data_IF_472889514839
#
_entry.id   IF_472889514839
#
_cell.length_a   1.000
_cell.length_b   1.000
_cell.length_c   1.000
_cell.angle_alpha   90.00
_cell.angle_beta   90.00
_cell.angle_gamma   90.00
#
_symmetry.space_group_name_H-M   'P 1'
#
loop_
_entity.id
_entity.type
_entity.pdbx_description
1 polymer ?
#
# COMPACT_ATOMS: atom_id res chain seq x y z
N UNK A 1 -25.27 0.89 24.82
CA UNK A 1 -26.32 0.98 24.36
C UNK A 1 -26.13 1.35 23.09
N UNK A 2 -27.09 0.88 21.99
CA UNK A 2 -26.88 2.03 20.52
C UNK A 2 -27.54 2.83 20.17
N UNK A 3 -28.63 3.31 21.18
CA UNK A 3 -29.56 4.37 21.09
C UNK A 3 -28.44 5.42 22.24
N UNK A 4 -27.39 5.23 22.77
CA UNK A 4 -26.34 5.81 22.96
C UNK A 4 -25.03 6.65 21.86
N UNK A 5 -24.76 5.52 20.95
CA UNK A 5 -24.18 6.17 19.96
C UNK A 5 -24.60 6.86 18.76
N UNK A 6 -26.28 6.48 19.08
CA UNK A 6 -26.51 7.72 17.87
C UNK A 6 -26.88 8.72 18.26
N UNK A 7 -26.93 8.83 19.77
CA UNK A 7 -27.47 10.35 20.60
C UNK A 7 -26.03 10.76 20.07
N UNK A 8 -24.77 10.56 20.98
CA UNK A 8 -23.60 10.77 20.41
C UNK A 8 -23.15 11.62 19.75
N UNK A 9 -23.43 11.20 18.28
CA UNK A 9 -23.26 11.90 17.15
C UNK A 9 -23.88 12.98 17.21
N UNK A 10 -25.12 13.46 17.77
CA UNK A 10 -25.72 14.70 17.99
C UNK A 10 -24.96 15.45 18.75
N UNK A 11 -24.14 15.53 19.66
CA UNK A 11 -23.22 16.23 20.51
C UNK A 11 -22.11 16.57 19.85
N UNK A 12 -21.36 16.03 18.80
CA UNK A 12 -20.26 16.24 17.95
C UNK A 12 -20.15 18.16 18.37
N UNK A 13 -20.84 18.94 17.82
CA UNK A 13 -20.72 20.61 18.12
C UNK A 13 -20.51 20.67 18.89
N UNK A 14 -20.98 20.23 20.12
CA UNK A 14 -20.81 20.54 21.61
C UNK A 14 -19.81 20.72 22.14
N UNK A 15 -19.38 19.20 21.54
CA UNK A 15 -17.42 18.37 22.04
C UNK A 15 -16.91 19.63 21.56
N UNK A 16 -17.15 20.31 20.13
CA UNK A 16 -15.91 20.86 19.55
C UNK A 16 -16.07 22.14 20.54
N UNK A 17 -17.09 22.83 20.37
CA UNK A 17 -16.56 24.00 21.70
C UNK A 17 -16.15 23.25 23.23
N UNK A 18 -16.32 22.75 23.31
CA UNK A 18 -15.84 22.12 25.15
C UNK A 18 -13.88 22.10 24.78
N UNK A 19 -13.95 21.19 23.64
CA UNK A 19 -12.52 21.49 23.30
C UNK A 19 -11.48 22.50 23.28
N UNK A 20 -12.64 23.42 22.63
CA UNK A 20 -11.65 25.16 22.61
C UNK A 20 -11.57 25.64 23.90
N UNK A 21 -11.96 25.09 24.93
CA UNK A 21 -11.68 25.10 26.50
C UNK A 21 -10.59 24.92 26.99
N UNK A 22 -9.94 25.90 28.05
CA UNK A 22 -8.84 24.72 28.86
C UNK A 22 -9.79 23.92 29.95
N UNK A 23 -8.79 22.34 29.78
CA UNK A 23 -9.33 21.62 30.38
C UNK A 23 -8.99 21.87 32.02
N UNK A 24 -9.98 21.68 32.93
CA UNK A 24 -11.10 20.67 33.25
C UNK A 24 -12.51 21.75 32.81
N UNK A 25 -13.09 21.46 31.76
CA UNK A 25 -13.95 22.39 31.38
C UNK A 25 -15.19 21.68 31.24
N UNK A 26 -16.37 22.10 31.51
CA UNK A 26 -17.46 21.43 31.14
C UNK A 26 -18.70 22.27 30.90
N UNK A 27 -19.81 21.64 30.50
CA UNK A 27 -21.03 22.10 29.57
C UNK A 27 -22.10 21.27 29.63
N UNK A 28 -23.33 21.72 29.97
CA UNK A 28 -24.65 21.29 30.07
C UNK A 28 -25.11 21.31 28.92
N UNK A 29 -26.02 20.63 28.18
CA UNK A 29 -26.83 20.45 26.61
C UNK A 29 -28.29 19.51 26.79
N UNK A 30 -28.86 20.29 26.41
CA UNK A 30 -30.65 19.50 26.73
C UNK A 30 -30.92 20.11 27.80
N UNK A 31 -32.96 19.74 27.75
CA UNK A 31 -33.65 20.29 28.45
C UNK A 31 -34.04 19.80 29.84
N UNK A 32 -34.96 20.38 30.45
CA UNK A 32 -35.01 20.16 31.77
C UNK A 32 -35.24 18.53 32.03
N UNK A 33 -35.92 18.10 31.06
CA UNK A 33 -36.46 16.37 31.06
C UNK A 33 -35.57 15.37 30.32
N UNK A 34 -34.12 15.82 29.65
CA UNK A 34 -33.09 15.49 28.75
C UNK A 34 -31.59 16.12 28.89
N UNK A 35 -31.39 15.83 30.13
CA UNK A 35 -30.28 16.87 30.16
C UNK A 35 -29.18 16.18 30.15
N UNK A 36 -28.07 16.22 29.54
CA UNK A 36 -26.45 15.58 29.02
C UNK A 36 -25.68 16.43 29.79
N UNK A 37 -24.52 16.15 30.58
CA UNK A 37 -23.47 16.92 31.20
C UNK A 37 -22.01 16.71 30.47
N UNK A 38 -21.96 17.61 29.61
CA UNK A 38 -20.41 17.31 29.11
C UNK A 38 -19.20 17.71 30.06
N UNK A 39 -18.28 16.45 29.80
CA UNK A 39 -17.26 17.12 30.95
C UNK A 39 -15.74 16.66 30.16
N UNK A 40 -15.10 17.76 29.82
CA UNK A 40 -13.44 17.29 28.86
C UNK A 40 -12.53 16.84 29.83
N UNK A 41 -11.82 15.72 28.77
CA UNK A 41 -11.10 14.48 29.53
C UNK A 41 -9.62 15.85 28.78
N UNK A 42 -8.98 15.72 29.81
CA UNK A 42 -7.42 16.14 29.75
C UNK A 42 -6.87 16.98 30.79
N UNK A 43 -5.72 17.70 30.56
CA UNK A 43 -5.32 18.75 31.74
C UNK A 43 -4.59 19.73 30.81
N UNK A 44 -4.87 20.96 31.03
CA UNK A 44 -4.58 22.09 30.27
C UNK A 44 -5.16 22.48 29.06
N UNK A 45 -4.30 23.34 28.50
CA UNK A 45 -5.16 23.50 26.93
C UNK A 45 -5.39 22.45 25.71
N UNK A 46 -5.08 21.26 26.68
CA UNK A 46 -5.06 19.93 25.09
C UNK A 46 -6.41 19.24 26.31
N UNK A 47 -7.57 19.48 25.50
CA UNK A 47 -8.51 18.48 25.75
C UNK A 47 -8.62 17.49 24.62
N UNK A 48 -8.63 15.97 25.58
CA UNK A 48 -8.07 15.09 24.75
C UNK A 48 -9.47 14.30 24.24
N UNK A 49 -10.84 14.26 24.64
CA UNK A 49 -11.77 13.53 24.69
C UNK A 49 -13.28 14.69 25.58
N UNK A 50 -14.04 14.04 25.40
CA UNK A 50 -14.86 14.37 26.48
C UNK A 50 -15.99 13.01 26.83
N UNK A 51 -16.35 13.21 27.99
CA UNK A 51 -17.99 12.41 28.69
C UNK A 51 -18.78 13.17 28.62
N UNK A 52 -19.72 12.45 28.00
CA UNK A 52 -21.36 12.60 27.93
C UNK A 52 -22.18 12.01 29.02
N UNK A 53 -22.56 12.80 30.12
CA UNK A 53 -23.75 11.81 30.99
C UNK A 53 -24.79 12.62 30.71
N UNK A 54 -25.60 11.70 30.30
CA UNK A 54 -26.76 11.77 30.21
C UNK A 54 -27.77 11.46 31.63
N UNK A 55 -29.02 12.32 32.00
CA UNK A 55 -29.62 12.58 33.16
C UNK A 55 -30.64 12.72 33.13
N UNK A 56 -31.52 12.52 33.64
CA UNK A 56 -32.86 13.00 33.60
C UNK A 56 -33.47 14.13 34.81
N UNK A 57 -32.62 13.92 35.18
CA UNK A 57 -32.63 15.39 36.74
C UNK A 57 -31.22 16.32 36.42
N UNK A 58 -30.69 17.40 37.34
CA UNK A 58 -29.97 17.77 37.36
C UNK A 58 -28.98 16.74 38.36
N UNK A 59 -27.66 16.79 38.13
CA UNK A 59 -27.39 16.13 39.43
C UNK A 59 -27.08 16.49 40.74
N UNK A 60 -27.08 15.42 41.57
CA UNK A 60 -26.74 15.90 43.09
C UNK A 60 -25.74 15.92 43.19
N UNK A 61 -25.47 15.53 44.64
CA UNK A 61 -23.74 16.49 44.94
C UNK A 61 -22.85 14.92 45.07
N UNK A 62 -23.34 14.44 45.30
CA UNK A 62 -23.12 12.40 45.22
C UNK A 62 -22.76 12.29 43.67
N UNK A 63 -23.82 12.21 42.98
CA UNK A 63 -23.41 11.95 41.39
C UNK A 63 -22.44 12.77 40.85
N UNK A 64 -22.49 14.19 41.08
CA UNK A 64 -20.98 15.07 40.78
C UNK A 64 -19.44 14.80 41.25
N UNK A 65 -19.63 14.25 42.07
CA UNK A 65 -17.97 13.61 43.02
C UNK A 65 -17.94 12.24 42.12
N UNK A 66 -18.85 11.47 41.63
CA UNK A 66 -18.97 9.94 40.99
C UNK A 66 -18.24 10.64 39.67
N UNK A 67 -18.69 11.70 38.89
CA UNK A 67 -18.59 12.02 37.38
C UNK A 67 -17.08 12.55 37.29
N UNK A 68 -16.38 13.40 38.24
CA UNK A 68 -15.62 13.83 38.33
C UNK A 68 -14.63 12.86 38.80
N UNK A 69 -14.57 12.45 39.79
CA UNK A 69 -13.86 10.32 39.38
C UNK A 69 -13.66 10.33 38.45
N UNK A 70 -15.19 9.70 37.87
CA UNK A 70 -14.91 9.26 36.57
C UNK A 70 -13.70 10.02 35.35
N UNK A 71 -14.05 11.23 35.20
CA UNK A 71 -12.95 12.50 34.12
C UNK A 71 -11.81 12.11 34.54
N UNK A 72 -11.28 12.17 36.28
CA UNK A 72 -10.14 12.00 36.80
C UNK A 72 -9.35 10.70 36.02
N UNK A 73 -10.36 9.67 36.21
CA UNK A 73 -9.51 8.22 35.95
C UNK A 73 -9.82 8.38 34.42
N UNK A 74 -10.54 8.61 33.90
CA UNK A 74 -10.98 8.65 32.30
C UNK A 74 -9.78 9.05 31.79
N UNK A 75 -8.91 10.52 32.32
CA UNK A 75 -7.99 11.66 31.57
C UNK A 75 -6.63 10.84 31.69
N UNK A 76 -6.89 10.02 33.16
CA UNK A 76 -5.60 9.27 33.65
C UNK A 76 -5.39 8.16 32.49
N UNK A 77 -6.05 7.66 32.72
CA UNK A 77 -6.07 6.50 32.01
C UNK A 77 -5.72 6.46 30.20
N UNK A 78 -6.72 7.46 29.97
CA UNK A 78 -6.57 7.89 28.53
C UNK A 78 -4.91 8.20 28.00
N UNK A 79 -4.72 9.10 28.81
CA UNK A 79 -3.47 9.39 28.87
C UNK A 79 -1.95 8.71 28.78
N UNK A 80 -2.40 7.40 29.63
CA UNK A 80 -1.44 6.62 29.99
C UNK A 80 -1.68 5.48 28.35
N UNK A 81 -2.29 5.50 28.15
CA UNK A 81 -2.61 4.23 27.16
C UNK A 81 -2.41 5.31 26.11
N UNK A 82 -2.19 6.39 25.72
CA UNK A 82 -2.19 6.92 24.63
C UNK A 82 -0.23 7.39 24.28
N UNK A 83 0.17 7.35 25.75
CA UNK A 83 1.54 8.09 25.62
C UNK A 83 2.55 6.53 25.87
N UNK A 84 1.95 5.23 26.01
CA UNK A 84 2.33 3.64 25.86
C UNK A 84 2.32 3.78 24.35
N UNK A 85 1.23 3.79 23.73
CA UNK A 85 0.90 3.41 22.08
C UNK A 85 1.97 4.20 21.72
N UNK A 86 2.48 6.31 21.54
CA UNK A 86 3.38 6.82 21.17
C UNK A 86 4.48 6.34 21.81
N UNK A 87 5.27 5.30 22.45
CA UNK A 87 6.61 4.61 22.91
C UNK A 87 6.73 3.59 21.97
N UNK A 88 5.85 2.67 22.14
CA UNK A 88 5.24 1.60 20.91
C UNK A 88 5.56 1.53 19.27
N UNK A 89 4.80 3.01 19.68
CA UNK A 89 5.13 3.13 17.97
C UNK A 89 6.27 3.71 17.36
N UNK A 90 7.27 4.53 18.33
CA UNK A 90 8.38 4.78 18.20
C UNK A 90 9.44 3.82 18.45
N UNK A 91 9.44 2.73 19.50
CA UNK A 91 10.11 1.07 19.28
C UNK A 91 9.75 0.58 17.97
N UNK A 92 8.66 0.64 17.45
CA UNK A 92 8.31 -0.45 16.31
C UNK A 92 9.26 0.28 15.29
N UNK A 93 9.36 1.61 15.00
CA UNK A 93 9.65 2.72 14.17
C UNK A 93 11.21 2.32 13.97
N UNK A 94 11.92 2.36 15.66
CA UNK A 94 12.94 1.96 15.64
C UNK A 94 13.57 0.61 15.29
N UNK A 95 12.95 -0.60 15.36
CA UNK A 95 13.12 -1.50 15.13
C UNK A 95 13.25 -1.80 13.54
N UNK A 96 11.88 -1.35 13.32
CA UNK A 96 12.07 -1.48 11.45
C UNK A 96 13.30 -0.44 10.93
N UNK A 97 13.78 0.00 10.93
CA UNK A 97 15.18 0.89 10.85
C UNK A 97 16.20 0.08 11.23
N UNK A 98 16.78 -0.40 12.06
CA UNK A 98 17.38 -1.49 12.38
C UNK A 98 17.48 -2.40 11.50
N UNK A 99 16.66 -3.47 11.02
CA UNK A 99 16.45 -4.10 10.61
C UNK A 99 16.63 -3.92 8.98
N UNK A 100 16.13 -2.32 8.76
CA UNK A 100 16.57 -1.90 7.56
C UNK A 100 17.82 -2.07 7.33
N UNK A 101 18.64 -1.39 8.31
CA UNK A 101 19.51 -1.41 7.91
C UNK A 101 20.73 -2.70 8.49
N UNK A 102 20.34 -3.84 8.20
CA UNK A 102 20.86 -5.07 8.59
C UNK A 102 21.14 -5.48 9.48
N UNK A 103 20.91 -4.92 10.92
CA UNK A 103 21.42 -5.25 12.00
C UNK A 103 19.95 -5.49 12.89
N UNK A 104 19.83 -6.95 12.25
CA UNK A 104 18.89 -7.79 13.26
C UNK A 104 19.12 -8.54 14.77
N UNK A 105 20.55 -8.38 15.21
CA UNK A 105 20.89 -8.86 16.49
C UNK A 105 20.02 -7.76 17.29
N UNK A 106 20.83 -6.09 17.10
CA UNK A 106 20.14 -5.15 17.18
C UNK A 106 18.74 -5.19 18.02
N UNK A 107 17.87 -4.98 16.88
CA UNK A 107 16.52 -5.27 16.60
C UNK A 107 16.51 -6.27 17.68
N UNK A 108 16.65 -7.47 17.73
CA UNK A 108 16.24 -8.28 18.38
C UNK A 108 16.56 -8.24 19.80
N UNK A 109 17.73 -7.76 20.48
CA UNK A 109 18.05 -7.38 21.76
C UNK A 109 17.05 -6.44 22.41
N UNK A 110 17.02 -5.33 21.74
CA UNK A 110 15.90 -4.19 21.66
C UNK A 110 14.60 -4.56 22.21
N UNK A 111 14.25 -5.97 21.31
CA UNK A 111 12.27 -6.18 21.42
C UNK A 111 12.14 -7.16 20.98
N UNK A 112 12.91 -8.26 21.27
CA UNK A 112 12.90 -9.69 21.06
C UNK A 112 11.87 -9.77 22.01
N UNK A 113 11.21 -9.51 23.41
CA UNK A 113 10.44 -9.76 24.32
C UNK A 113 9.15 -9.62 23.59
N UNK A 114 9.03 -8.66 22.63
CA UNK A 114 7.72 -7.59 22.47
C UNK A 114 7.64 -8.56 20.89
N UNK A 115 8.31 -8.75 20.08
CA UNK A 115 8.05 -8.83 18.63
C UNK A 115 8.95 -10.62 18.60
N UNK A 116 9.35 -11.19 19.43
CA UNK A 116 9.64 -13.20 19.39
C UNK A 116 9.89 -13.49 17.91
N UNK A 117 8.57 -14.19 18.00
CA UNK A 117 8.48 -15.34 16.28
C UNK A 117 8.55 -14.49 15.42
N UNK A 118 8.50 -12.97 15.09
CA UNK A 118 8.36 -12.27 14.22
C UNK A 118 9.60 -12.08 13.38
N UNK A 119 10.59 -11.98 14.81
CA UNK A 119 11.90 -11.57 14.69
C UNK A 119 12.79 -12.73 14.60
N UNK A 120 12.52 -13.65 15.02
CA UNK A 120 13.25 -15.39 14.54
C UNK A 120 12.49 -16.41 13.31
N UNK A 121 11.37 -16.31 12.71
CA UNK A 121 10.79 -16.58 11.96
C UNK A 121 10.93 -15.73 10.60
N UNK A 122 10.58 -16.13 8.90
CA UNK A 122 10.19 -15.67 7.88
C UNK A 122 8.78 -14.99 8.18
N UNK A 123 9.10 -13.48 7.52
CA UNK A 123 8.18 -12.79 7.68
C UNK A 123 7.62 -12.12 6.34
N UNK A 124 6.54 -11.34 6.14
CA UNK A 124 6.20 -11.20 4.60
C UNK A 124 6.18 -9.32 5.14
N UNK A 125 6.63 -8.31 4.63
CA UNK A 125 6.87 -7.46 4.34
C UNK A 125 5.67 -6.82 3.49
N UNK A 126 4.79 -6.30 4.22
CA UNK A 126 3.39 -4.97 3.38
C UNK A 126 3.58 -4.00 3.69
N UNK A 127 3.38 -3.13 2.80
CA UNK A 127 3.34 -1.92 2.13
C UNK A 127 2.21 -1.45 1.61
N UNK A 128 1.79 -0.66 2.88
CA UNK A 128 -0.05 -0.30 2.21
C UNK A 128 0.32 1.54 1.83
N UNK A 129 -0.55 1.86 0.50
CA UNK A 129 -0.55 3.73 1.00
C UNK A 129 -1.94 3.49 0.39
N UNK A 130 -2.66 4.75 1.36
CA UNK A 130 -3.92 5.32 1.12
C UNK A 130 -3.92 6.55 0.29
N UNK A 131 -5.37 6.81 -0.36
CA UNK A 131 -5.18 8.53 -0.37
C UNK A 131 -5.22 9.58 0.79
N UNK A 132 -5.39 9.02 1.73
CA UNK A 132 -5.22 9.76 2.79
C UNK A 132 -4.83 9.14 4.48
N UNK A 133 -4.73 9.18 5.24
CA UNK A 133 -4.26 8.21 6.85
C UNK A 133 -5.59 7.36 7.07
N UNK A 134 -6.56 7.90 7.05
CA UNK A 134 -7.86 7.02 7.03
C UNK A 134 -8.22 5.77 6.53
N UNK A 135 -7.68 5.61 5.59
CA UNK A 135 -7.74 4.75 4.23
C UNK A 135 -7.11 3.48 5.23
N UNK A 136 -5.32 3.51 5.82
CA UNK A 136 -4.43 3.12 6.07
C UNK A 136 -4.81 2.58 7.47
N UNK A 137 -5.59 3.33 8.14
CA UNK A 137 -6.27 3.05 9.64
C UNK A 137 -7.08 1.92 9.60
N UNK A 138 -7.85 1.92 8.66
CA UNK A 138 -9.18 0.72 8.72
C UNK A 138 -8.56 -0.57 8.17
N UNK A 139 -7.56 -0.75 7.36
CA UNK A 139 -6.43 -1.49 7.38
C UNK A 139 -5.71 -2.49 8.11
N UNK A 140 -4.74 -1.47 9.13
CA UNK A 140 -4.07 -1.46 10.26
C UNK A 140 -4.88 -2.43 11.43
N UNK A 141 -6.53 -1.48 11.49
CA UNK A 141 -7.54 -1.74 12.53
C UNK A 141 -7.77 -3.44 12.45
N UNK A 142 -8.08 -3.71 10.82
CA UNK A 142 -8.50 -5.34 10.28
C UNK A 142 -7.06 -6.12 10.53
N UNK A 143 -5.63 -5.98 10.62
CA UNK A 143 -4.86 -6.42 10.87
C UNK A 143 -4.59 -7.13 12.07
N UNK A 144 -4.24 -5.29 12.70
CA UNK A 144 -4.56 -5.84 14.55
C UNK A 144 -5.62 -6.94 15.03
N UNK A 145 -6.97 -6.70 14.55
CA UNK A 145 -8.00 -7.76 15.19
C UNK A 145 -7.71 -9.09 14.46
N UNK A 146 -6.80 -8.99 13.60
CA UNK A 146 -6.65 -10.74 12.49
C UNK A 146 -5.54 -11.57 13.72
N UNK A 147 -4.21 -10.67 14.23
CA UNK A 147 -3.52 -10.82 14.73
C UNK A 147 -3.53 -10.84 16.57
N UNK A 148 -4.87 -10.27 17.08
CA UNK A 148 -5.10 -10.30 18.70
C UNK A 148 -6.00 -11.78 18.64
N UNK A 149 -6.49 -11.85 17.74
CA UNK A 149 -7.39 -13.20 17.94
C UNK A 149 -6.82 -14.48 17.76
N UNK A 150 -5.67 -14.49 16.99
CA UNK A 150 -4.49 -15.38 16.46
C UNK A 150 -3.77 -15.55 17.89
N UNK A 151 -3.32 -14.48 18.78
CA UNK A 151 -2.34 -14.64 19.11
C UNK A 151 -0.94 -14.11 18.33
N UNK A 152 -0.92 -13.82 17.30
CA UNK A 152 -0.08 -13.63 16.38
C UNK A 152 0.43 -12.10 16.86
N UNK A 153 1.97 -12.05 16.70
CA UNK A 153 2.65 -10.57 16.60
C UNK A 153 2.81 -9.93 15.36
N UNK A 154 2.28 -8.57 15.13
CA UNK A 154 3.13 -7.92 14.14
C UNK A 154 3.67 -6.62 14.46
N UNK A 155 4.41 -6.41 13.42
CA UNK A 155 5.07 -4.44 14.20
C UNK A 155 4.18 -3.58 12.64
N UNK A 156 3.96 -2.85 13.44
CA UNK A 156 3.34 -1.74 12.50
C UNK A 156 4.01 -0.23 12.38
N UNK A 157 4.43 0.01 11.48
CA UNK A 157 4.71 1.61 11.24
C UNK A 157 4.14 2.42 10.27
N UNK A 158 3.25 3.43 10.86
CA UNK A 158 2.27 4.26 9.88
C UNK A 158 3.12 5.60 9.70
N UNK A 159 3.07 5.88 8.52
CA UNK A 159 4.50 6.68 7.73
C UNK A 159 3.80 7.70 6.72
N UNK A 160 2.76 8.67 7.12
CA UNK A 160 1.61 9.79 6.64
C UNK A 160 0.40 8.64 6.29
N UNK A 161 0.51 8.52 4.90
CA UNK A 161 -0.31 7.97 3.64
C UNK A 161 0.16 6.44 3.68
N UNK A 162 1.06 6.36 4.24
CA UNK A 162 1.97 4.37 4.06
C UNK A 162 1.82 3.97 5.41
N UNK A 163 1.17 2.56 5.35
CA UNK A 163 1.45 1.74 6.71
C UNK A 163 2.66 0.53 6.04
N UNK A 164 3.56 0.50 6.77
CA UNK A 164 4.20 -0.63 6.74
C UNK A 164 4.24 -1.47 8.15
N UNK A 165 3.92 -3.00 7.64
CA UNK A 165 3.87 -3.95 8.27
C UNK A 165 4.60 -4.88 7.78
N UNK A 166 5.11 -5.62 9.20
CA UNK A 166 6.04 -7.47 9.28
C UNK A 166 4.63 -7.69 10.00
N UNK A 167 4.62 -9.45 9.40
CA UNK A 167 3.67 -10.03 9.85
C UNK A 167 4.31 -11.70 9.40
N UNK A 168 3.97 -12.57 10.21
CA UNK A 168 4.44 -13.48 10.15
C UNK A 168 4.18 -14.34 8.85
N UNK A 169 5.00 -15.29 8.11
CA UNK A 169 4.29 -15.65 6.50
C UNK A 169 3.47 -16.91 7.05
N UNK A 170 2.41 -16.83 5.96
CA UNK A 170 1.08 -17.73 6.24
C UNK A 170 0.76 -17.20 7.69
N UNK A 171 1.01 -16.16 8.16
CA UNK A 171 0.02 -15.64 9.79
C UNK A 171 -1.44 -14.73 9.42
N UNK A 172 -2.19 -14.65 10.19
CA UNK A 172 -3.55 -14.25 10.25
C UNK A 172 -3.77 -12.95 9.50
N UNK A 173 -2.44 -11.85 9.93
CA UNK A 173 -2.57 -10.81 9.60
C UNK A 173 -2.37 -10.41 8.21
N UNK A 174 -1.44 -11.65 7.06
CA UNK A 174 -1.25 -11.70 5.75
C UNK A 174 -2.53 -12.30 4.84
N UNK A 175 -2.84 -13.34 5.59
CA UNK A 175 -4.70 -13.70 5.21
C UNK A 175 -5.69 -12.39 5.57
N UNK A 176 -5.71 -11.91 6.21
CA UNK A 176 -6.47 -10.43 6.62
C UNK A 176 -6.11 -9.46 5.99
N UNK A 177 -4.86 -9.32 5.23
CA UNK A 177 -4.29 -8.51 4.51
C UNK A 177 -4.78 -8.87 2.94
N UNK A 178 -4.77 -9.98 1.96
CA UNK A 178 -5.35 -10.72 1.27
C UNK A 178 -6.84 -10.57 1.33
N UNK A 179 -7.58 -10.54 2.36
CA UNK A 179 -8.98 -10.92 2.51
C UNK A 179 -9.92 -9.45 2.15
N UNK A 180 -8.96 -8.57 3.07
CA UNK A 180 -9.70 -7.24 2.82
C UNK A 180 -9.19 -6.61 1.46
N UNK A 181 -8.34 -7.05 0.16
CA UNK A 181 -7.67 -6.84 -0.43
C UNK A 181 -8.42 -7.55 -1.78
N UNK A 182 -8.79 -8.52 -1.59
CA UNK A 182 -10.24 -8.95 -2.53
C UNK A 182 -11.58 -8.44 -2.20
N UNK A 183 -11.78 -7.95 -0.93
CA UNK A 183 -13.30 -7.32 -0.86
C UNK A 183 -12.88 -6.22 -1.90
N UNK A 184 -12.13 -5.13 -1.72
CA UNK A 184 -11.77 -4.23 -2.35
C UNK A 184 -11.62 -4.26 -4.00
N UNK A 185 -11.18 -5.31 -4.42
CA UNK A 185 -11.14 -5.79 -6.00
C UNK A 185 -12.58 -6.04 -6.48
N UNK A 186 -13.45 -6.65 -5.22
CA UNK A 186 -14.66 -6.70 -5.66
C UNK A 186 -15.56 -5.38 -5.91
N UNK A 187 -15.33 -5.10 -5.13
CA UNK A 187 -16.49 -3.67 -4.72
C UNK A 187 -15.78 -2.30 -5.64
N UNK A 188 -14.78 -2.24 -6.32
CA UNK A 188 -14.03 -1.43 -7.49
C UNK A 188 -14.26 -2.55 -8.52
N UNK A 189 -15.22 -1.78 -9.39
CA UNK A 189 -14.99 -2.41 -11.05
C UNK A 189 -14.02 -1.50 -11.66
N UNK A 190 -13.58 -2.07 -12.66
CA UNK A 190 -12.16 -2.17 -13.45
C UNK A 190 -12.40 -0.79 -13.86
N UNK A 191 -13.06 0.89 -13.80
CA UNK A 191 -12.51 2.07 -13.90
C UNK A 191 -11.52 3.08 -13.27
N UNK A 192 -10.81 3.35 -14.15
CA UNK A 192 -9.54 4.01 -13.18
C UNK A 192 -10.06 5.19 -12.60
N UNK A 193 -11.38 5.84 -12.68
CA UNK A 193 -11.58 7.23 -12.69
C UNK A 193 -12.73 7.40 -11.69
N UNK A 194 -13.30 6.42 -10.52
CA UNK A 194 -13.57 6.21 -9.44
C UNK A 194 -13.68 5.58 -8.44
N UNK A 195 -12.04 5.53 -7.90
CA UNK A 195 -11.33 5.24 -6.71
C UNK A 195 -11.91 5.89 -5.90
N UNK A 196 -12.65 4.91 -4.70
CA UNK A 196 -13.43 5.50 -3.38
C UNK A 196 -12.22 6.00 -2.65
N UNK A 197 -12.82 7.17 -1.78
CA UNK A 197 -11.49 8.15 -0.98
C UNK A 197 -11.05 6.97 0.16
N UNK A 198 -11.23 5.32 0.36
CA UNK A 198 -11.12 4.60 0.74
C UNK A 198 -9.93 3.67 0.30
N UNK A 199 -9.27 3.53 -1.26
CA UNK A 199 -9.00 2.72 -1.73
C UNK A 199 -7.62 2.76 -1.45
N UNK A 200 -7.10 1.10 -0.62
CA UNK A 200 -5.81 0.93 -0.61
C UNK A 200 -5.06 0.03 -1.01
N UNK A 201 -4.06 0.20 -1.17
CA UNK A 201 -3.19 -0.31 -2.60
C UNK A 201 -1.68 -0.88 -2.00
N UNK A 202 -1.51 -2.52 -1.64
CA UNK A 202 -0.78 -3.19 -0.72
C UNK A 202 0.03 -3.64 -1.82
N UNK A 203 1.40 -3.52 -1.81
CA UNK A 203 2.28 -4.21 -2.17
C UNK A 203 3.03 -5.27 -1.22
N UNK A 204 3.33 -6.78 -1.25
CA UNK A 204 3.68 -7.63 -0.85
C UNK A 204 5.30 -8.06 -1.02
N UNK A 205 6.14 -8.30 -0.02
CA UNK A 205 7.25 -9.26 -0.12
C UNK A 205 7.05 -10.48 -0.07
N UNK A 206 7.61 -11.26 -0.87
CA UNK A 206 8.17 -12.65 -0.83
C UNK A 206 8.32 -12.98 0.48
N UNK A 207 8.20 -14.11 1.24
CA UNK A 207 8.97 -14.63 2.62
C UNK A 207 10.13 -14.18 3.05
N UNK A 208 10.51 -13.45 3.73
CA UNK A 208 11.79 -13.27 3.85
C UNK A 208 12.10 -13.36 5.73
N UNK A 209 13.70 -13.68 5.85
CA UNK A 209 14.20 -13.33 7.43
C UNK A 209 14.37 -12.07 7.66
N UNK A 210 14.79 -12.03 8.91
CA UNK A 210 15.43 -10.92 9.55
C UNK A 210 16.49 -10.45 8.64
N UNK A 211 17.07 -10.88 7.99
CA UNK A 211 18.74 -10.78 7.81
C UNK A 211 18.29 -9.96 6.08
N UNK A 212 17.39 -10.32 5.66
CA UNK A 212 16.57 -9.94 4.52
C UNK A 212 15.89 -8.92 4.14
N UNK A 213 15.55 -7.93 5.53
CA UNK A 213 14.19 -6.95 5.24
C UNK A 213 14.26 -5.86 4.78
N UNK A 214 15.69 -5.66 4.17
CA UNK A 214 16.33 -4.47 3.19
C UNK A 214 16.06 -4.87 1.52
N UNK A 215 15.74 -6.56 1.92
CA UNK A 215 15.73 -6.79 0.19
C UNK A 215 13.88 -7.33 0.38
N UNK A 216 12.88 -7.51 1.27
CA UNK A 216 11.95 -7.16 1.23
C UNK A 216 11.36 -5.99 0.82
N UNK A 217 11.77 -5.51 1.65
CA UNK A 217 11.26 -3.94 1.63
C UNK A 217 11.30 -3.60 -0.24
N UNK A 218 12.65 -3.44 -1.28
CA UNK A 218 12.69 -3.61 -2.15
C UNK A 218 11.25 -4.18 -2.96
N UNK A 219 11.19 -5.65 -2.58
CA UNK A 219 10.32 -6.56 -3.39
C UNK A 219 8.94 -6.19 -2.84
N UNK A 220 8.36 -5.37 -1.80
CA UNK A 220 6.93 -4.72 -1.18
C UNK A 220 6.39 -3.66 -2.46
N UNK A 221 7.89 -2.41 -2.49
CA UNK A 221 7.63 -1.54 -3.52
C UNK A 221 7.59 -1.48 -4.43
N UNK A 222 8.15 -3.07 -5.25
CA UNK A 222 7.80 -3.15 -6.28
C UNK A 222 6.53 -3.43 -6.86
N UNK A 223 6.21 -4.68 -5.57
CA UNK A 223 4.65 -4.97 -6.00
C UNK A 223 3.65 -3.85 -5.76
N UNK A 224 3.97 -2.69 -4.82
CA UNK A 224 2.72 -1.50 -4.81
C UNK A 224 3.40 -1.00 -6.03
N UNK A 225 4.18 -0.40 -6.68
CA UNK A 225 4.35 0.02 -7.91
C UNK A 225 3.40 -0.74 -9.04
N UNK A 226 3.40 -2.26 -9.39
CA UNK A 226 2.86 -2.92 -9.85
C UNK A 226 0.98 -2.78 -9.45
N UNK A 227 0.82 -2.93 -8.45
CA UNK A 227 -0.75 -2.72 -7.73
C UNK A 227 -1.22 -1.61 -8.11
N UNK A 228 -0.70 -0.60 -7.99
CA UNK A 228 -1.38 0.89 -8.76
C UNK A 228 -1.35 0.89 -10.28
N UNK A 229 -0.44 0.11 -11.21
CA UNK A 229 -0.65 0.40 -12.49
C UNK A 229 -1.46 -0.62 -12.79
N UNK A 230 -1.69 -1.59 -11.89
CA UNK A 230 -2.57 -2.60 -12.59
C UNK A 230 -4.40 -2.09 -11.59
N UNK A 231 -4.38 -1.44 -10.77
CA UNK A 231 -5.64 -1.45 -10.80
C UNK A 231 -5.82 -2.16 -9.82
N UNK A 232 -5.43 -2.93 -9.16
CA UNK A 232 -5.95 -4.04 -7.92
C UNK A 232 -5.16 -3.39 -6.29
N UNK A 233 -5.77 -3.97 -5.68
CA UNK A 233 -6.13 -3.58 -4.02
C UNK A 233 -4.47 -4.03 -3.75
N UNK A 234 -4.32 -5.56 -4.06
CA UNK A 234 -2.78 -6.42 -3.83
C UNK A 234 -2.17 -6.76 -4.63
N UNK A 235 -0.89 -6.85 -4.70
CA UNK A 235 0.39 -7.32 -5.45
C UNK A 235 1.02 -8.02 -4.65
N UNK A 236 1.27 -9.23 -5.00
CA UNK A 236 2.68 -10.24 -4.06
C UNK A 236 4.17 -10.04 -5.06
N UNK A 237 4.69 -9.92 -4.60
CA UNK A 237 6.49 -10.25 -5.10
C UNK A 237 6.73 -11.73 -6.20
N UNK A 238 5.93 -12.50 -5.34
CA UNK A 238 6.27 -13.59 -5.59
C UNK A 238 5.47 -14.24 -7.21
N UNK A 239 4.32 -13.13 -7.47
CA UNK A 239 3.63 -13.38 -8.66
C UNK A 239 4.22 -12.46 -10.09
N UNK A 240 5.51 -11.46 -9.27
CA UNK A 240 6.42 -11.02 -10.62
C UNK A 240 7.03 -11.76 -10.80
N UNK A 241 7.66 -12.75 -10.13
CA UNK A 241 8.58 -13.64 -10.44
C UNK A 241 8.46 -14.95 -11.27
N UNK A 242 6.93 -15.04 -11.31
CA UNK A 242 6.59 -16.14 -12.04
C UNK A 242 5.82 -15.29 -13.95
N UNK A 243 6.15 -13.74 -13.90
CA UNK A 243 5.47 -12.76 -14.93
C UNK A 243 6.12 -12.45 -15.85
N UNK A 244 7.58 -12.20 -15.78
CA UNK A 244 8.27 -11.49 -16.51
C UNK A 244 9.21 -10.69 -15.99
N UNK A 245 10.37 -10.00 -16.54
CA UNK A 245 11.22 -8.91 -15.75
C UNK A 245 10.52 -7.42 -16.19
N UNK A 246 9.48 -7.15 -17.28
CA UNK A 246 9.01 -6.15 -18.03
C UNK A 246 8.35 -5.20 -17.00
N UNK A 247 7.39 -6.16 -16.08
CA UNK A 247 6.56 -4.80 -14.87
C UNK A 247 7.73 -4.36 -13.96
N UNK A 248 9.24 -4.51 -13.82
CA UNK A 248 10.49 -4.08 -12.88
C UNK A 248 11.01 -3.52 -14.09
N UNK A 249 10.52 -2.96 -15.51
CA UNK A 249 11.25 -2.29 -16.35
C UNK A 249 11.04 -1.34 -16.91
N UNK A 250 9.51 -1.18 -16.33
CA UNK A 250 8.36 -0.01 -17.20
C UNK A 250 8.17 1.15 -16.27
N UNK A 251 9.81 1.86 -16.26
CA UNK A 251 9.73 2.93 -15.27
C UNK A 251 9.64 3.81 -16.82
N UNK A 252 9.45 5.20 -16.48
CA UNK A 252 9.06 6.76 -17.74
C UNK A 252 10.83 6.13 -18.28
N UNK A 253 11.63 6.44 -17.98
CA UNK A 253 12.83 6.40 -18.89
C UNK A 253 13.05 4.82 -20.03
N UNK A 254 12.79 4.08 -19.47
CA UNK A 254 12.63 2.55 -19.63
C UNK A 254 11.54 2.91 -21.41
N UNK A 255 10.28 3.32 -21.07
CA UNK A 255 9.59 3.92 -22.06
C UNK A 255 10.11 4.84 -23.01
N UNK A 256 10.69 5.90 -22.36
CA UNK A 256 11.20 7.24 -23.43
C UNK A 256 12.31 6.45 -24.26
N UNK A 257 13.34 5.33 -23.61
CA UNK A 257 14.13 4.92 -24.42
C UNK A 257 13.67 4.20 -25.66
N UNK A 258 12.36 3.42 -25.30
CA UNK A 258 11.76 2.34 -25.94
C UNK A 258 11.21 2.99 -27.31
N UNK A 259 10.69 3.85 -26.91
CA UNK A 259 9.93 4.94 -28.18
C UNK A 259 10.92 5.58 -28.77
N UNK A 260 11.78 5.77 -28.58
CA UNK A 260 13.11 6.44 -28.98
C UNK A 260 13.89 5.59 -30.12
N UNK A 261 13.85 4.57 -29.62
CA UNK A 261 14.26 3.25 -30.77
C UNK A 261 13.52 2.86 -31.66
N UNK A 262 11.93 2.69 -31.55
CA UNK A 262 10.55 2.05 -32.25
C UNK A 262 10.27 3.19 -33.21
N UNK A 263 10.40 4.86 -32.59
CA UNK A 263 9.97 5.58 -33.46
C UNK A 263 10.15 5.80 -34.97
N UNK A 264 11.44 5.59 -35.39
CA UNK A 264 11.66 5.69 -36.70
C UNK A 264 11.38 4.46 -37.83
N UNK A 265 11.12 3.54 -36.97
CA UNK A 265 10.56 2.06 -37.82
C UNK A 265 8.94 2.41 -37.67
N UNK A 266 8.40 2.81 -36.87
CA UNK A 266 6.85 3.60 -36.84
C UNK A 266 6.40 4.37 -37.95
N UNK A 267 7.58 5.83 -38.43
CA UNK A 267 7.69 6.37 -38.91
C UNK A 267 7.59 5.77 -40.24
N UNK A 268 8.70 4.79 -40.72
CA UNK A 268 8.69 4.05 -42.01
C UNK A 268 7.10 3.53 -42.15
N UNK A 269 7.12 2.59 -41.60
CA UNK A 269 5.69 1.97 -41.32
C UNK A 269 4.86 2.91 -42.29
N UNK A 270 4.36 3.91 -41.64
CA UNK A 270 3.18 4.88 -41.08
C UNK A 270 3.57 5.74 -42.87
N UNK A 271 4.35 5.59 -43.28
CA UNK A 271 4.83 5.48 -45.35
C UNK A 271 4.14 5.04 -45.72
N UNK A 272 3.56 3.95 -45.50
CA UNK A 272 3.25 2.83 -46.35
C UNK A 272 4.28 1.53 -47.10
N UNK A 273 5.77 1.65 -46.82
CA UNK A 273 6.76 1.00 -47.12
C UNK A 273 7.59 -0.22 -46.64
N UNK A 274 5.91 -1.02 -45.55
CA UNK A 274 6.23 -2.33 -45.16
C UNK A 274 5.66 -2.36 -43.90
N UNK A 275 5.95 -3.61 -43.25
CA UNK A 275 5.51 -3.80 -41.92
C UNK A 275 6.56 -4.50 -41.01
N UNK A 276 8.08 -3.65 -40.65
CA UNK A 276 9.04 -3.45 -40.14
C UNK A 276 8.68 -4.03 -38.78
N UNK A 277 7.83 -3.16 -38.58
CA UNK A 277 7.94 -3.51 -36.73
C UNK A 277 7.26 -4.88 -36.72
N UNK A 278 6.18 -5.64 -37.10
CA UNK A 278 5.42 -6.83 -37.15
C UNK A 278 6.64 -7.71 -37.78
N UNK A 279 7.57 -7.32 -38.80
CA UNK A 279 8.43 -8.32 -39.02
C UNK A 279 9.58 -8.26 -38.17
N UNK A 280 9.68 -7.54 -37.38
CA UNK A 280 11.15 -7.62 -36.06
C UNK A 280 10.36 -8.30 -35.17
N UNK A 281 9.21 -7.92 -34.72
CA UNK A 281 8.14 -8.60 -33.58
C UNK A 281 8.39 -10.52 -33.95
N UNK A 282 8.20 -10.76 -35.32
CA UNK A 282 8.27 -11.99 -35.48
C UNK A 282 9.27 -12.87 -35.58
N UNK A 283 10.64 -12.08 -35.95
CA UNK A 283 11.50 -12.49 -36.23
C UNK A 283 12.51 -12.75 -35.24
N UNK A 284 12.10 -12.08 -33.79
CA UNK A 284 12.97 -12.12 -32.84
C UNK A 284 11.43 -13.00 -31.87
N UNK A 285 10.18 -13.59 -31.83
CA UNK A 285 9.68 -14.12 -31.40
C UNK A 285 10.02 -15.76 -31.97
N UNK A 286 10.65 -15.49 -33.00
CA UNK A 286 11.12 -16.84 -33.32
C UNK A 286 12.30 -17.58 -32.94
N UNK A 287 13.34 -16.29 -32.58
CA UNK A 287 14.65 -16.57 -32.22
C UNK A 287 15.96 -16.21 -33.10
N UNK A 288 14.67 -15.54 -34.73
CA UNK A 288 16.02 -15.22 -35.59
C UNK A 288 16.07 -16.29 -36.47
N UNK A 289 15.02 -16.94 -36.64
CA UNK A 289 14.61 -18.01 -37.70
C UNK A 289 14.00 -17.56 -38.71
N UNK A 290 14.81 -17.70 -40.35
CA UNK A 290 14.08 -16.99 -41.14
C UNK A 290 12.67 -17.47 -41.53
N UNK A 291 12.95 -18.98 -41.83
CA UNK A 291 11.77 -19.60 -42.60
C UNK A 291 10.73 -19.65 -41.61
N UNK A 292 11.32 -19.91 -40.50
CA UNK A 292 9.36 -20.17 -39.38
C UNK A 292 9.11 -18.61 -39.27
N UNK A 293 10.00 -17.41 -39.15
CA UNK A 293 9.19 -16.06 -38.88
C UNK A 293 8.53 -15.38 -40.73
N UNK A 294 8.92 -16.21 -41.52
CA UNK A 294 8.14 -16.20 -42.76
C UNK A 294 7.54 -16.32 -42.87
N UNK A 295 6.92 -18.07 -42.26
CA UNK A 295 5.77 -18.52 -42.27
C UNK A 295 4.79 -17.92 -41.72
N UNK A 296 5.33 -17.43 -40.66
CA UNK A 296 4.14 -16.53 -39.24
C UNK A 296 3.56 -15.38 -40.17
N UNK A 297 4.66 -14.72 -40.72
CA UNK A 297 4.19 -13.27 -41.44
C UNK A 297 3.58 -13.43 -43.16
N UNK A 298 3.41 -14.76 -43.54
CA UNK A 298 2.55 -15.04 -44.87
C UNK A 298 3.88 -14.62 -45.85
N UNK A 299 5.18 -14.50 -45.46
CA UNK A 299 6.17 -14.00 -46.83
C UNK A 299 6.61 -14.94 -46.78
N UNK A 300 7.85 -14.75 -48.28
CA UNK A 300 8.52 -14.91 -48.62
C UNK A 300 10.21 -14.81 -47.49
N UNK A 301 10.94 -15.55 -47.45
CA UNK A 301 12.23 -15.78 -46.61
C UNK A 301 13.16 -14.78 -46.83
N UNK A 302 13.23 -14.75 -48.59
CA UNK A 302 14.14 -13.64 -49.08
C UNK A 302 13.61 -11.68 -48.78
N UNK A 303 11.91 -11.53 -48.39
CA UNK A 303 11.10 -10.09 -48.40
C UNK A 303 11.64 -9.81 -47.28
N UNK A 304 12.00 -11.23 -45.89
CA UNK A 304 11.79 -10.98 -44.59
C UNK A 304 13.42 -10.65 -44.30
N UNK A 305 14.18 -11.34 -45.16
CA UNK A 305 15.37 -10.89 -44.94
C UNK A 305 15.87 -9.41 -45.26
N UNK A 306 15.44 -8.66 -46.61
CA UNK A 306 14.83 -7.31 -47.21
C UNK A 306 14.22 -6.75 -45.96
N UNK A 307 13.43 -7.12 -45.35
CA UNK A 307 12.96 -6.16 -44.13
C UNK A 307 13.95 -6.03 -42.66
N UNK A 308 15.02 -6.77 -42.85
CA UNK A 308 15.70 -7.46 -41.51
C UNK A 308 16.66 -6.18 -41.85
N UNK A 309 17.22 -5.90 -42.98
CA UNK A 309 18.64 -5.47 -43.59
C UNK A 309 17.51 -3.82 -43.42
N UNK A 310 16.82 -3.34 -43.57
CA UNK A 310 15.95 -1.99 -44.12
C UNK A 310 15.91 -1.68 -42.51
N UNK A 311 15.86 -2.58 -41.78
CA UNK A 311 15.56 -1.89 -39.99
C UNK A 311 17.05 -1.98 -39.67
N UNK A 312 18.32 -2.50 -39.97
CA UNK A 312 19.42 -2.26 -39.72
C UNK A 312 20.24 -1.34 -40.13
N UNK A 313 19.79 -0.74 -41.43
CA UNK A 313 19.59 0.54 -42.09
C UNK A 313 19.07 1.62 -41.08
N UNK A 314 17.91 1.55 -41.23
CA UNK A 314 17.33 2.59 -40.65
C UNK A 314 17.99 2.88 -38.84
N UNK A 315 17.92 1.49 -38.40
CA UNK A 315 18.39 2.05 -36.70
C UNK A 315 20.05 2.45 -36.59
N UNK A 316 20.69 1.78 -37.59
CA UNK A 316 22.39 2.47 -36.90
C UNK A 316 22.56 1.32 -36.66
N UNK A 317 22.33 -0.24 -36.88
CA UNK A 317 22.54 -1.36 -35.30
C UNK A 317 22.56 -2.64 -36.31
N UNK A 318 23.18 -3.20 -36.08
CA UNK A 318 23.58 -4.68 -36.35
C UNK A 318 22.51 -5.56 -36.04
N UNK A 319 21.55 -6.57 -36.37
CA UNK A 319 21.00 -7.66 -35.95
C UNK A 319 21.51 -8.60 -35.44
N UNK A 320 22.86 -8.58 -35.88
CA UNK A 320 23.18 -10.11 -35.75
C UNK A 320 24.27 -9.54 -34.33
N UNK A 321 23.96 -8.67 -33.28
CA UNK A 321 24.30 -7.93 -32.22
C UNK A 321 23.50 -8.32 -30.82
N UNK A 322 23.52 -9.44 -30.23
CA UNK A 322 22.68 -9.69 -29.06
C UNK A 322 22.25 -9.10 -28.48
N UNK A 323 22.84 -7.99 -27.92
CA UNK A 323 22.33 -6.84 -27.20
C UNK A 323 21.35 -5.53 -28.08
N UNK A 324 21.74 -5.33 -29.28
CA UNK A 324 21.00 -4.96 -30.12
C UNK A 324 19.28 -5.15 -30.11
N UNK A 325 19.27 -7.24 -30.18
CA UNK A 325 17.99 -7.60 -30.29
C UNK A 325 17.37 -7.82 -29.18
N UNK A 326 18.02 -7.97 -28.03
CA UNK A 326 17.53 -7.55 -26.79
C UNK A 326 16.87 -6.56 -26.08
N UNK A 327 17.39 -4.96 -26.57
CA UNK A 327 16.71 -3.74 -26.29
C UNK A 327 15.59 -3.83 -27.33
N UNK A 328 15.91 -4.12 -28.92
CA UNK A 328 14.50 -4.50 -29.54
C UNK A 328 13.49 -5.02 -28.88
N UNK A 329 14.05 -6.26 -28.79
CA UNK A 329 12.65 -7.20 -27.79
C UNK A 329 11.76 -6.63 -26.83
N UNK A 330 12.87 -5.97 -25.77
CA UNK A 330 12.26 -5.23 -24.20
C UNK A 330 11.67 -4.12 -24.85
N UNK A 331 11.95 -3.24 -26.02
CA UNK A 331 11.25 -2.13 -26.65
C UNK A 331 9.55 -2.39 -27.08
N UNK A 332 10.04 -3.79 -28.09
CA UNK A 332 8.63 -3.99 -28.91
C UNK A 332 7.50 -4.50 -27.77
N UNK A 333 8.39 -4.79 -26.53
CA UNK A 333 7.34 -5.38 -25.47
C UNK A 333 6.63 -4.34 -24.47
N UNK A 334 7.45 -3.41 -24.28
CA UNK A 334 7.10 -2.66 -23.27
C UNK A 334 6.12 -1.26 -23.93
N UNK A 335 6.07 -1.35 -25.03
CA UNK A 335 5.76 -0.43 -26.11
C UNK A 335 4.40 -0.97 -26.64
N UNK A 336 2.97 -0.31 -26.36
CA UNK A 336 2.06 -0.96 -27.39
C UNK A 336 1.93 -0.33 -28.50
N UNK A 337 1.73 -1.26 -29.73
CA UNK A 337 1.85 -0.22 -30.66
C UNK A 337 0.62 0.57 -30.62
N UNK A 338 0.84 1.59 -31.38
CA UNK A 338 0.06 2.65 -32.17
C UNK A 338 -1.41 2.04 -32.64
N UNK A 339 -2.18 2.04 -32.10
CA UNK A 339 -3.70 1.88 -33.17
C UNK A 339 -4.20 0.46 -32.89
N UNK A 340 -4.22 -0.60 -31.98
CA UNK A 340 -5.18 -1.55 -31.44
C UNK A 340 -6.34 -1.53 -30.19
#
# INVERSE_FOLDING_TARGET
PDWAARRAARLTPEVERLRARPAPASMVVGDTDDRVELQSLGTGRRVRGALAVGTGAALGTAERYAVHSAVALLTLTTARSRALQGAEQRLGAAVLRMLLAGQPDHARAVAGDLYGGLLDAPFRLLIAEGQDPSATTLLADALDTAADRSGETLLMVPEGERLLVLAADGGAAVTACQAYAEAQDELSPREPAAAQESDVVVGMSAPAGPVAVSAAYKQAEQALSVARRRGRALVEHAELATGSVLPLLADDAVRAFADGMLRALYEHDAKGRGDLVASVRAWLSHHGQWDAAAADLGVHRHTLRYRMRRVEEILGRSLDDPDVRMELWLALKVTTPPGQ
#
